data_IF_748276120270
#
_entry.id   IF_748276120270
#
_cell.length_a   1.000
_cell.length_b   1.000
_cell.length_c   1.000
_cell.angle_alpha   90.00
_cell.angle_beta   90.00
_cell.angle_gamma   90.00
#
_symmetry.space_group_name_H-M   'P 1'
#
loop_
_entity.id
_entity.type
_entity.pdbx_description
1 polymer ?
#
# COMPACT_ATOMS: atom_id res chain seq x y z
N UNK A 1 -13.10 -3.27 16.56
CA UNK A 1 -12.81 -1.93 16.49
C UNK A 1 -13.16 -1.24 14.64
N UNK A 2 -13.59 -0.63 13.83
CA UNK A 2 -13.90 -0.69 12.51
C UNK A 2 -12.99 0.58 12.18
N UNK A 3 -11.62 0.49 12.71
CA UNK A 3 -10.66 1.40 11.96
C UNK A 3 -10.47 1.30 10.61
N UNK A 4 -9.79 2.26 10.05
CA UNK A 4 -9.10 2.46 8.85
C UNK A 4 -7.76 0.81 8.63
N UNK A 5 -7.93 0.74 6.99
CA UNK A 5 -6.94 -0.21 7.19
C UNK A 5 -5.50 0.49 6.51
N UNK A 6 -4.15 0.13 6.90
CA UNK A 6 -3.24 0.57 6.44
C UNK A 6 -2.24 -0.80 5.57
N UNK A 7 -2.36 -0.37 4.46
CA UNK A 7 -1.59 -1.35 3.83
C UNK A 7 -0.01 -0.93 3.36
N UNK A 8 0.54 -1.96 3.47
CA UNK A 8 2.07 -1.60 2.92
C UNK A 8 2.29 -2.75 1.73
N UNK A 9 2.29 -2.25 0.49
CA UNK A 9 2.78 -3.59 -0.60
C UNK A 9 4.41 -2.60 -1.48
N UNK A 10 5.39 -4.19 -1.19
CA UNK A 10 6.27 -4.06 -2.00
C UNK A 10 6.81 -4.82 -3.27
N UNK A 11 7.21 -4.44 -4.51
CA UNK A 11 7.72 -5.04 -5.22
C UNK A 11 8.93 -4.53 -6.04
N UNK A 12 9.69 -5.71 -6.25
CA UNK A 12 10.96 -5.33 -7.12
C UNK A 12 11.03 -4.54 -8.66
N UNK A 13 9.67 -4.42 -9.12
CA UNK A 13 9.53 -4.13 -10.58
C UNK A 13 9.52 -2.54 -10.52
N UNK A 14 9.98 -1.91 -11.20
CA UNK A 14 9.50 -0.21 -11.31
C UNK A 14 8.51 0.31 -12.06
N UNK A 15 7.89 0.41 -10.89
CA UNK A 15 6.18 1.39 -11.82
C UNK A 15 6.52 2.12 -12.35
N UNK A 16 5.74 2.37 -14.12
CA UNK A 16 6.30 3.56 -14.47
C UNK A 16 5.25 5.02 -14.23
N UNK A 17 4.22 4.66 -13.62
CA UNK A 17 3.55 5.17 -12.78
C UNK A 17 3.26 5.07 -11.49
N UNK A 18 3.32 5.42 -10.78
CA UNK A 18 3.18 5.25 -9.12
C UNK A 18 1.81 4.95 -8.55
N UNK A 19 1.45 6.49 -9.02
CA UNK A 19 0.31 7.14 -8.71
C UNK A 19 -0.73 6.37 -9.22
N UNK A 20 -0.71 5.95 -10.77
CA UNK A 20 -1.85 5.46 -11.65
C UNK A 20 -2.19 4.45 -10.68
N UNK A 21 -1.09 3.05 -10.44
CA UNK A 21 -1.10 2.06 -9.24
C UNK A 21 -1.85 2.18 -8.26
N UNK A 22 -1.61 3.04 -7.65
CA UNK A 22 -2.05 3.29 -5.98
C UNK A 22 -3.42 3.74 -6.34
N UNK A 23 -3.87 4.42 -7.32
CA UNK A 23 -5.48 4.92 -7.38
C UNK A 23 -6.27 3.66 -7.57
N UNK A 24 -5.65 2.68 -8.89
CA UNK A 24 -6.15 1.56 -9.15
C UNK A 24 -6.39 0.60 -8.13
N UNK A 25 -5.59 0.82 -7.27
CA UNK A 25 -5.18 -0.78 -6.42
C UNK A 25 -6.61 0.09 -5.16
N UNK A 26 -6.31 1.22 -4.85
CA UNK A 26 -7.60 1.77 -3.80
C UNK A 26 -8.69 2.03 -4.13
N UNK A 27 -9.22 1.87 -5.92
CA UNK A 27 -10.34 1.67 -6.15
C UNK A 27 -11.38 0.14 -6.02
N UNK A 28 -10.00 -0.40 -6.40
CA UNK A 28 -10.85 -2.18 -6.60
C UNK A 28 -10.26 -2.90 -5.19
N UNK A 29 -9.80 -2.56 -4.47
CA UNK A 29 -9.90 -2.57 -2.78
C UNK A 29 -11.04 -2.04 -1.73
N UNK A 30 -11.58 -0.69 -2.20
CA UNK A 30 -12.62 -0.63 -1.66
C UNK A 30 -14.23 -0.94 -2.33
N UNK A 31 -14.41 -1.20 -3.62
CA UNK A 31 -15.57 -1.71 -3.96
C UNK A 31 -15.09 -3.25 -3.19
N UNK A 32 -14.15 -3.93 -3.29
CA UNK A 32 -14.19 -5.33 -2.72
C UNK A 32 -14.64 -5.33 -0.94
N UNK A 33 -14.10 -4.18 -0.23
CA UNK A 33 -14.21 -4.15 1.33
C UNK A 33 -15.64 -3.28 1.76
N UNK A 34 -16.06 -3.15 0.52
CA UNK A 34 -17.36 -2.45 1.17
C UNK A 34 -17.16 -0.89 1.87
N UNK A 35 -16.88 -0.06 1.32
CA UNK A 35 -16.22 1.55 1.34
C UNK A 35 -15.46 1.33 2.88
N UNK A 36 -14.77 0.67 3.31
CA UNK A 36 -13.53 0.47 4.26
C UNK A 36 -12.70 1.32 3.77
N UNK A 37 -12.31 2.49 4.65
CA UNK A 37 -11.00 3.18 4.20
C UNK A 37 -9.65 2.36 4.52
N UNK A 38 -8.83 2.99 3.14
CA UNK A 38 -7.47 2.13 3.32
C UNK A 38 -6.45 3.51 3.34
N UNK A 39 -5.39 2.94 3.57
CA UNK A 39 -4.15 4.07 3.41
C UNK A 39 -3.37 3.10 2.78
N UNK A 40 -2.89 3.24 1.33
CA UNK A 40 -1.39 2.43 0.67
C UNK A 40 -0.32 3.03 0.63
N UNK A 41 0.53 2.54 1.59
CA UNK A 41 2.14 2.56 1.14
C UNK A 41 2.72 1.83 0.35
N UNK A 42 3.08 2.77 -1.32
CA UNK A 42 3.67 1.53 -2.26
C UNK A 42 5.22 1.69 -2.17
N UNK A 43 5.88 0.47 -2.48
CA UNK A 43 7.28 0.53 -2.29
C UNK A 43 7.69 -0.38 -3.41
N UNK A 44 8.07 -0.06 -4.61
CA UNK A 44 8.84 -0.56 -5.92
C UNK A 44 10.38 -0.26 -5.91
N UNK A 45 10.96 -0.61 -7.09
CA UNK A 45 12.16 -0.62 -7.36
C UNK A 45 13.06 0.68 -7.72
N UNK A 46 12.10 2.24 -7.77
CA UNK A 46 12.95 3.05 -7.73
C UNK A 46 12.84 3.77 -5.99
N UNK A 47 11.50 3.92 -5.81
CA UNK A 47 11.50 3.86 -4.34
C UNK A 47 12.62 2.98 -3.24
N UNK A 48 13.12 4.19 -2.75
CA UNK A 48 14.15 4.08 -1.85
C UNK A 48 13.46 4.14 -0.56
N UNK A 49 14.63 3.43 0.55
CA UNK A 49 14.32 2.99 2.21
C UNK A 49 13.41 4.53 2.92
N UNK A 50 13.10 4.40 3.62
CA UNK A 50 12.03 5.25 4.47
C UNK A 50 11.94 4.74 5.74
N UNK A 51 11.67 5.73 6.14
CA UNK A 51 11.20 5.51 8.28
C UNK A 51 9.60 4.27 8.11
N UNK A 52 8.93 5.08 7.29
CA UNK A 52 7.41 4.32 6.93
C UNK A 52 7.57 3.10 6.04
N UNK A 53 8.67 2.73 5.48
CA UNK A 53 8.44 1.49 5.26
C UNK A 53 9.34 0.42 5.87
N UNK A 54 10.37 0.72 6.46
CA UNK A 54 10.77 0.24 7.74
C UNK A 54 9.96 -0.17 9.17
N UNK A 55 9.37 0.61 9.31
CA UNK A 55 8.00 0.00 10.36
C UNK A 55 7.18 -0.72 9.49
N UNK A 56 6.57 -0.32 8.67
CA UNK A 56 5.80 -1.36 7.88
C UNK A 56 6.09 -2.72 7.89
N UNK A 57 7.58 -2.96 7.33
CA UNK A 57 8.03 -4.37 7.55
C UNK A 57 8.22 -4.59 9.17
N UNK A 58 8.52 -4.25 9.60
CA UNK A 58 8.81 -4.40 10.87
C UNK A 58 7.37 -4.58 11.75
N UNK A 59 6.46 -4.11 11.80
CA UNK A 59 5.22 -4.04 12.63
C UNK A 59 4.25 -4.62 11.85
N UNK A 60 4.05 -4.50 10.26
CA UNK A 60 2.98 -5.26 9.71
C UNK A 60 2.43 -6.97 9.57
N UNK A 61 1.24 -7.46 9.19
CA UNK A 61 1.23 -8.68 8.72
C UNK A 61 1.33 -8.74 7.48
N UNK A 62 2.68 -10.11 7.32
CA UNK A 62 2.69 -10.53 6.08
C UNK A 62 1.15 -11.24 6.04
N UNK A 63 0.42 -10.99 5.13
CA UNK A 63 -0.88 -11.33 3.73
C UNK A 63 -0.34 -12.45 2.93
#
# INVERSE_FOLDING_TARGET
RGGDIDLYIETDVKLPNRAETICTLYGELIIALGDQKLDIVLKDAHTGESPIVEIARRTGILL
#
